data_IF_263793207397
#
_entry.id   IF_263793207397
#
_cell.length_a   1.000
_cell.length_b   1.000
_cell.length_c   1.000
_cell.angle_alpha   90.00
_cell.angle_beta   90.00
_cell.angle_gamma   90.00
#
_symmetry.space_group_name_H-M   'P 1'
#
loop_
_entity.id
_entity.type
_entity.pdbx_description
1 polymer ?
#
# COMPACT_ATOMS: atom_id res chain seq x y z
N UNK A 1 2.36 -6.29 -2.10
CA UNK A 1 1.75 -5.22 -2.16
C UNK A 1 1.08 -5.20 -3.09
N UNK A 2 -0.30 -4.43 -3.21
CA UNK A 2 -1.23 -3.85 -4.49
C UNK A 2 -1.68 -2.52 -4.20
N UNK A 3 -1.65 -1.66 -5.24
CA UNK A 3 -2.30 -0.72 -5.04
C UNK A 3 -3.11 -0.59 -6.42
N UNK A 4 -4.31 0.02 -6.17
CA UNK A 4 -5.46 0.19 -7.21
C UNK A 4 -5.62 1.79 -7.42
N UNK A 5 -5.78 1.95 -8.14
CA UNK A 5 -6.12 3.70 -9.05
C UNK A 5 -7.59 3.30 -9.36
N UNK A 6 -8.48 4.60 -8.57
CA UNK A 6 -10.16 5.06 -8.92
C UNK A 6 -9.73 4.86 -10.16
N UNK A 7 -9.29 5.47 -11.31
CA UNK A 7 -9.22 5.42 -12.60
C UNK A 7 -9.44 4.55 -13.63
N UNK A 8 -8.78 3.07 -12.94
CA UNK A 8 -8.71 2.00 -13.41
C UNK A 8 -10.31 1.30 -14.15
N UNK A 9 -9.97 0.84 -15.39
CA UNK A 9 -11.36 0.47 -16.00
C UNK A 9 -12.27 -0.30 -15.66
N UNK A 10 -11.51 -1.56 -14.77
CA UNK A 10 -11.98 -2.44 -13.44
C UNK A 10 -12.15 -2.13 -11.84
N UNK A 11 -11.93 -0.67 -11.74
CA UNK A 11 -11.38 -0.13 -9.89
C UNK A 11 -12.34 -1.34 -9.11
N UNK A 12 -13.73 -1.70 -9.27
CA UNK A 12 -14.21 -2.27 -8.33
C UNK A 12 -14.12 -3.79 -8.35
N UNK A 13 -13.54 -4.45 -9.54
CA UNK A 13 -13.33 -5.90 -9.67
C UNK A 13 -11.60 -5.96 -9.27
N UNK A 14 -10.78 -5.23 -9.53
CA UNK A 14 -9.52 -4.91 -8.46
C UNK A 14 -9.95 -4.55 -6.99
N UNK A 15 -10.69 -4.60 -6.93
CA UNK A 15 -10.77 -3.93 -4.96
C UNK A 15 -11.19 -5.02 -4.79
N UNK A 16 -12.28 -6.07 -5.30
CA UNK A 16 -12.95 -7.08 -4.80
C UNK A 16 -11.47 -8.18 -4.72
N UNK A 17 -10.68 -8.49 -6.30
CA UNK A 17 -9.85 -9.32 -6.19
C UNK A 17 -8.38 -9.05 -5.45
N UNK A 18 -8.19 -7.48 -4.98
CA UNK A 18 -7.50 -7.63 -4.12
C UNK A 18 -7.61 -7.99 -2.54
N UNK A 19 -8.90 -7.93 -2.12
CA UNK A 19 -9.23 -8.55 -0.73
C UNK A 19 -9.40 -9.64 -0.57
N UNK A 20 -9.99 -10.66 -1.55
CA UNK A 20 -10.01 -11.85 -2.05
C UNK A 20 -8.21 -12.37 -1.70
N UNK A 21 -7.10 -11.95 -2.67
CA UNK A 21 -5.61 -12.17 -2.70
C UNK A 21 -5.39 -11.80 -1.50
N UNK A 22 -5.31 -11.08 -0.97
CA UNK A 22 -4.58 -10.68 0.24
C UNK A 22 -5.62 -10.51 1.60
N UNK A 23 -6.39 -11.72 2.34
CA UNK A 23 -7.19 -11.46 2.58
C UNK A 23 -6.69 -10.49 4.58
N UNK A 24 -5.48 -11.12 4.67
CA UNK A 24 -4.80 -10.24 5.99
C UNK A 24 -4.31 -8.53 5.64
N UNK A 25 -4.58 -8.40 4.68
CA UNK A 25 -4.22 -6.94 4.42
C UNK A 25 -4.64 -5.80 4.98
N UNK A 26 -4.64 -4.86 5.26
CA UNK A 26 -5.80 -3.37 6.07
C UNK A 26 -5.74 -3.01 4.67
N UNK A 27 -7.06 -2.30 4.13
CA UNK A 27 -6.85 -1.32 3.22
C UNK A 27 -7.07 0.28 3.66
N UNK A 28 -6.32 0.90 3.17
CA UNK A 28 -5.71 2.29 3.34
C UNK A 28 -6.23 3.35 2.11
N UNK A 29 -7.71 3.86 2.50
CA UNK A 29 -7.89 5.45 1.45
C UNK A 29 -7.00 6.15 1.51
N UNK A 30 -6.96 6.82 0.28
CA UNK A 30 -6.30 7.76 -0.22
C UNK A 30 -6.22 8.88 1.08
N UNK A 31 -5.42 9.14 1.67
CA UNK A 31 -5.00 10.10 2.57
C UNK A 31 -4.97 9.59 4.36
N UNK A 32 -5.13 8.61 4.07
CA UNK A 32 -5.36 8.03 5.10
C UNK A 32 -3.94 8.57 5.81
N UNK A 33 -2.71 8.12 5.85
CA UNK A 33 -1.40 8.20 5.83
C UNK A 33 -0.59 8.94 5.21
N UNK A 34 0.06 9.76 6.19
CA UNK A 34 1.16 10.59 5.38
C UNK A 34 2.45 9.52 4.27
N UNK A 35 2.88 8.73 5.00
CA UNK A 35 3.77 7.94 4.67
C UNK A 35 3.21 6.64 3.25
N UNK A 36 2.07 6.70 3.04
CA UNK A 36 1.18 6.40 1.60
C UNK A 36 0.99 7.77 0.80
N UNK A 37 1.58 6.95 -0.76
CA UNK A 37 0.76 8.33 -1.45
C UNK A 37 -0.44 8.22 -1.72
N UNK A 38 -1.18 9.66 -1.42
CA UNK A 38 -2.85 9.58 -1.79
C UNK A 38 -3.12 9.72 -3.39
N UNK A 39 -2.52 10.49 -4.59
CA UNK A 39 -2.70 10.04 -5.96
C UNK A 39 -1.28 10.01 -6.49
N UNK A 40 -1.29 9.31 -7.82
CA UNK A 40 -0.73 8.67 -8.50
C UNK A 40 -0.08 10.64 -9.31
N UNK A 41 0.98 10.71 -9.13
CA UNK A 41 1.35 11.92 -10.06
C UNK A 41 1.05 11.85 -11.60
N UNK A 42 0.85 10.67 -12.21
CA UNK A 42 0.77 11.33 -13.79
C UNK A 42 -0.38 11.16 -13.96
N UNK A 43 -1.51 10.12 -13.69
CA UNK A 43 -2.83 10.17 -13.73
C UNK A 43 -3.81 11.32 -12.92
N UNK A 44 -3.12 11.33 -12.10
CA UNK A 44 -4.38 12.07 -10.78
C UNK A 44 -5.56 11.59 -10.44
N UNK A 45 -4.88 10.02 -10.24
CA UNK A 45 -6.12 9.10 -9.93
C UNK A 45 -5.38 8.67 -8.44
N UNK A 46 -6.66 8.89 -8.16
CA UNK A 46 -6.48 8.37 -6.25
C UNK A 46 -6.02 6.81 -5.98
N UNK A 47 -5.04 6.95 -5.07
CA UNK A 47 -4.58 5.85 -4.88
C UNK A 47 -5.00 4.60 -3.49
N UNK A 48 -5.43 3.42 -3.64
CA UNK A 48 -5.88 2.78 -2.48
C UNK A 48 -4.94 1.71 -2.46
N UNK A 49 -4.13 1.99 -1.29
CA UNK A 49 -3.10 0.46 -0.70
C UNK A 49 -3.85 -0.48 0.04
N UNK A 50 -2.98 -1.37 -0.27
CA UNK A 50 -3.76 -3.17 0.58
C UNK A 50 -2.08 -3.22 1.49
N UNK A 51 -2.33 -3.21 2.79
CA UNK A 51 -1.09 -2.75 3.40
C UNK A 51 -0.76 -3.98 4.21
N UNK A 52 -0.14 -5.11 4.69
CA UNK A 52 -0.17 -5.69 5.51
C UNK A 52 1.16 -5.32 6.34
N UNK A 53 0.17 -4.97 7.92
CA UNK A 53 0.98 -4.37 9.15
C UNK A 53 2.06 -5.19 9.86
N UNK A 54 2.93 -5.17 9.84
CA UNK A 54 3.67 -5.89 10.63
C UNK A 54 4.25 -5.50 11.84
N UNK A 55 3.14 -4.47 12.73
CA UNK A 55 2.77 -4.03 14.10
C UNK A 55 4.84 -3.20 14.11
N UNK A 56 5.83 -3.64 15.40
CA UNK A 56 6.78 -3.35 15.44
C UNK A 56 8.04 -4.16 14.96
N UNK A 57 7.62 -5.25 14.26
CA UNK A 57 8.41 -6.06 13.45
C UNK A 57 9.02 -5.76 12.58
N UNK A 58 10.36 -4.81 12.25
CA UNK A 58 11.07 -4.25 11.27
C UNK A 58 11.63 -5.20 10.98
N UNK A 59 12.20 -6.61 11.45
CA UNK A 59 12.78 -7.51 10.77
C UNK A 59 11.96 -8.41 9.81
N UNK A 60 10.81 -8.44 10.27
CA UNK A 60 10.05 -9.23 9.21
C UNK A 60 9.64 -8.43 8.23
N UNK A 61 9.44 -7.00 8.41
CA UNK A 61 8.66 -5.98 7.25
C UNK A 61 9.96 -6.15 6.34
N UNK A 62 11.60 -5.76 6.47
CA UNK A 62 12.44 -6.05 6.20
C UNK A 62 12.82 -7.24 4.89
N UNK A 63 11.88 -8.47 5.18
CA UNK A 63 12.66 -9.78 5.28
C UNK A 63 11.53 -9.83 3.82
N UNK A 64 10.29 -9.59 4.51
CA UNK A 64 9.25 -9.60 3.13
C UNK A 64 9.20 -8.42 1.96
N UNK A 65 9.81 -7.41 2.14
CA UNK A 65 11.06 -6.48 0.98
C UNK A 65 11.15 -7.57 0.25
N UNK A 66 12.53 -7.59 0.66
CA UNK A 66 13.54 -8.75 0.38
C UNK A 66 13.43 -9.90 -0.54
N UNK A 67 12.09 -10.45 -0.19
CA UNK A 67 11.17 -11.43 -0.80
C UNK A 67 10.01 -11.20 -1.76
N UNK A 68 10.45 -9.61 -2.42
CA UNK A 68 8.94 -8.94 -3.39
C UNK A 68 7.85 -8.62 -2.88
N UNK A 69 7.75 -8.66 -1.13
CA UNK A 69 6.28 -8.50 -1.06
C UNK A 69 6.08 -6.99 -1.01
N UNK A 70 6.96 -6.15 -2.05
CA UNK A 70 6.59 -4.61 -2.03
C UNK A 70 7.25 -3.62 -1.09
N UNK A 71 7.58 -2.49 -1.76
CA UNK A 71 8.34 -1.53 -0.68
C UNK A 71 7.69 -1.42 0.91
N UNK A 72 8.59 -1.38 1.54
CA UNK A 72 8.28 -1.08 3.22
C UNK A 72 8.21 0.45 3.47
N UNK A 73 7.12 0.44 4.59
CA UNK A 73 6.75 1.93 4.75
C UNK A 73 6.51 1.60 6.14
N UNK A 74 6.96 2.59 7.12
CA UNK A 74 6.62 3.38 8.20
C UNK A 74 5.18 3.99 8.24
N UNK A 75 4.63 3.52 8.95
CA UNK A 75 2.84 4.13 8.73
C UNK A 75 2.79 5.46 9.67
N UNK A 76 3.55 6.50 9.05
CA UNK A 76 3.64 7.78 10.56
C UNK A 76 3.44 8.95 9.55
N UNK A 77 3.63 10.13 9.83
CA UNK A 77 3.48 11.88 9.34
C UNK A 77 4.62 11.93 8.22
N UNK A 78 5.77 11.27 8.29
CA UNK A 78 6.48 11.31 6.68
C UNK A 78 5.81 10.98 5.64
N UNK A 79 6.20 12.29 4.53
CA UNK A 79 6.11 12.21 3.98
C UNK A 79 6.93 11.87 2.09
N UNK A 80 8.07 11.44 3.23
CA UNK A 80 9.46 11.31 2.03
C UNK A 80 9.41 10.08 1.52
N UNK A 81 8.45 8.86 2.12
CA UNK A 81 8.26 7.59 1.19
C UNK A 81 9.27 6.78 1.23
N UNK A 82 10.24 7.20 2.07
CA UNK A 82 11.42 6.30 2.24
C UNK A 82 10.94 4.57 2.87
N UNK A 83 11.83 3.75 2.36
CA UNK A 83 11.89 2.20 3.02
C UNK A 83 12.98 2.31 4.08
N UNK A 84 12.06 1.77 5.61
CA UNK A 84 12.82 1.39 6.33
C UNK A 84 13.83 0.68 6.51
N UNK A 85 14.08 -0.01 5.17
CA UNK A 85 14.69 -1.06 4.34
C UNK A 85 15.51 -0.80 3.80
#
# INVERSE_FOLDING_TARGET
MNSVLDNAQNFDQQMADSRVQWPDAVLMEPGDCPSLRPVEPQSGASVYAFVIDYGDDLDSLCAAERNGGGNARLLNSDTSYVSPC
#
